data_IF_037704551681
#
_entry.id   IF_037704551681
#
_cell.length_a   1.000
_cell.length_b   1.000
_cell.length_c   1.000
_cell.angle_alpha   90.00
_cell.angle_beta   90.00
_cell.angle_gamma   90.00
#
_symmetry.space_group_name_H-M   'P 1'
#
loop_
_entity.id
_entity.type
_entity.pdbx_description
1 polymer ?
#
# COMPACT_ATOMS: atom_id res chain seq x y z
N UNK A 1 -14.99 -22.34 -13.56
CA UNK A 1 -13.89 -21.83 -12.69
C UNK A 1 -13.77 -22.58 -11.30
N UNK A 2 -15.10 -22.45 -10.58
CA UNK A 2 -15.04 -22.90 -9.33
C UNK A 2 -14.55 -24.33 -9.03
N UNK A 3 -15.00 -25.21 -10.00
CA UNK A 3 -14.31 -26.54 -10.37
C UNK A 3 -12.73 -26.51 -9.69
N UNK A 4 -12.43 -25.71 -10.59
CA UNK A 4 -10.47 -25.43 -10.53
C UNK A 4 -10.16 -24.87 -9.60
N UNK A 5 -10.62 -23.65 -9.12
CA UNK A 5 -10.07 -22.78 -8.11
C UNK A 5 -10.58 -23.31 -6.43
N UNK A 6 -11.56 -23.81 -6.12
CA UNK A 6 -12.25 -24.37 -5.09
C UNK A 6 -13.00 -23.34 -4.33
N UNK A 7 -13.31 -21.76 -5.13
CA UNK A 7 -13.58 -20.31 -4.21
C UNK A 7 -13.71 -19.47 -5.42
N UNK A 8 -14.76 -18.87 -5.26
CA UNK A 8 -15.20 -17.59 -6.43
C UNK A 8 -13.44 -16.77 -6.23
N UNK A 9 -13.14 -16.16 -7.61
CA UNK A 9 -11.96 -15.02 -7.55
C UNK A 9 -12.01 -13.90 -6.99
N UNK A 10 -13.69 -13.23 -7.52
CA UNK A 10 -13.42 -11.92 -6.87
C UNK A 10 -14.23 -12.32 -5.93
N UNK A 11 -13.97 -11.39 -4.58
CA UNK A 11 -15.14 -11.27 -3.61
C UNK A 11 -15.62 -9.65 -3.75
N UNK A 12 -16.48 -9.57 -3.61
CA UNK A 12 -17.11 -7.96 -3.55
C UNK A 12 -16.56 -7.48 -2.10
N UNK A 13 -15.58 -6.56 -2.02
CA UNK A 13 -14.96 -6.06 -0.87
C UNK A 13 -15.95 -4.40 -0.41
N UNK A 14 -15.89 -4.06 0.80
CA UNK A 14 -16.88 -3.03 1.66
C UNK A 14 -16.10 -1.61 1.06
N UNK A 15 -14.74 -1.50 0.83
CA UNK A 15 -14.12 -0.28 0.41
C UNK A 15 -13.46 -0.48 -1.19
N UNK A 16 -13.85 -0.21 -2.39
CA UNK A 16 -13.64 0.10 -3.57
C UNK A 16 -11.72 0.14 -3.89
N UNK A 17 -11.57 0.50 -2.96
CA UNK A 17 -9.82 0.18 -3.10
C UNK A 17 -8.75 -1.04 -2.01
N UNK A 18 -9.39 -2.05 -2.26
CA UNK A 18 -9.40 -2.92 -1.12
C UNK A 18 -9.60 -3.92 -2.72
N UNK A 19 -10.74 -3.75 -3.15
CA UNK A 19 -11.74 -4.98 -4.32
C UNK A 19 -10.08 -5.30 -4.86
N UNK A 20 -9.78 -4.03 -6.00
CA UNK A 20 -8.92 -4.72 -6.87
C UNK A 20 -7.55 -5.07 -6.34
N UNK A 21 -7.09 -4.83 -5.24
CA UNK A 21 -5.90 -5.82 -4.50
C UNK A 21 -6.37 -7.33 -4.20
N UNK A 22 -7.51 -7.24 -3.12
CA UNK A 22 -7.79 -8.70 -2.97
C UNK A 22 -8.35 -9.38 -4.44
N UNK A 23 -9.17 -8.78 -5.12
CA UNK A 23 -9.39 -9.45 -6.55
C UNK A 23 -7.82 -10.20 -7.49
N UNK A 24 -6.41 -9.44 -7.36
CA UNK A 24 -5.44 -9.73 -8.03
C UNK A 24 -4.72 -10.80 -6.88
N UNK A 25 -4.47 -10.77 -5.84
CA UNK A 25 -4.39 -11.64 -4.60
C UNK A 25 -4.92 -12.81 -4.68
N UNK A 26 -6.00 -13.13 -5.23
CA UNK A 26 -7.30 -14.05 -4.89
C UNK A 26 -6.88 -14.71 -6.45
N UNK A 27 -6.62 -14.12 -7.50
CA UNK A 27 -6.16 -14.29 -8.56
C UNK A 27 -4.77 -15.61 -8.85
N UNK A 28 -3.41 -14.56 -7.67
CA UNK A 28 -2.76 -14.88 -7.97
C UNK A 28 -2.36 -16.66 -7.08
N UNK A 29 -2.87 -16.09 -5.85
CA UNK A 29 -3.30 -17.62 -4.95
C UNK A 29 -4.11 -18.93 -5.42
N UNK A 30 -4.93 -18.41 -6.81
CA UNK A 30 -5.37 -19.43 -7.67
C UNK A 30 -4.48 -19.79 -8.93
N UNK A 31 -3.22 -19.48 -9.11
CA UNK A 31 -2.23 -19.68 -10.37
C UNK A 31 -2.30 -20.81 -10.55
N UNK A 32 -2.52 -21.83 -10.00
CA UNK A 32 -2.36 -23.20 -10.36
C UNK A 32 -3.80 -23.74 -10.92
N UNK A 33 -4.76 -23.53 -10.61
CA UNK A 33 -5.62 -23.71 -10.38
C UNK A 33 -6.48 -23.16 -12.21
N UNK A 34 -6.01 -21.75 -11.89
CA UNK A 34 -6.30 -21.09 -13.08
C UNK A 34 -5.52 -22.04 -14.28
N UNK A 35 -4.58 -22.19 -14.11
CA UNK A 35 -3.71 -23.05 -15.53
C UNK A 35 -4.34 -24.49 -15.99
N UNK A 36 -4.58 -24.69 -14.47
CA UNK A 36 -5.01 -26.95 -14.87
C UNK A 36 -6.78 -26.19 -15.59
N UNK A 37 -7.61 -25.17 -15.24
CA UNK A 37 -8.39 -24.88 -15.99
C UNK A 37 -8.14 -24.71 -17.39
N UNK A 38 -7.19 -23.76 -17.88
CA UNK A 38 -7.28 -23.11 -19.68
C UNK A 38 -6.52 -24.64 -19.91
N UNK A 39 -5.71 -25.72 -19.52
CA UNK A 39 -4.98 -26.86 -19.88
C UNK A 39 -6.34 -27.72 -19.95
N UNK A 40 -7.66 -27.97 -19.27
CA UNK A 40 -8.62 -29.01 -19.19
C UNK A 40 -9.31 -29.41 -21.03
N UNK A 41 -9.26 -30.37 -20.70
CA UNK A 41 -10.30 -31.04 -21.76
C UNK A 41 -11.35 -30.09 -21.99
N UNK A 42 -11.94 -29.74 -21.35
CA UNK A 42 -13.04 -29.15 -21.36
C UNK A 42 -12.95 -27.31 -21.52
N UNK A 43 -12.15 -27.04 -21.25
CA UNK A 43 -11.71 -25.42 -22.00
C UNK A 43 -11.49 -26.14 -23.30
N UNK A 44 -10.83 -26.98 -23.80
CA UNK A 44 -10.00 -27.26 -25.18
C UNK A 44 -11.52 -27.37 -25.90
N UNK A 45 -12.65 -28.20 -25.49
CA UNK A 45 -13.56 -28.15 -26.24
C UNK A 45 -14.55 -27.05 -26.24
N UNK A 46 -14.93 -26.02 -25.07
CA UNK A 46 -15.64 -24.76 -24.74
C UNK A 46 -16.05 -24.04 -26.38
N UNK A 47 -17.20 -23.37 -26.29
CA UNK A 47 -17.45 -22.47 -27.23
C UNK A 47 -16.55 -21.23 -27.01
N UNK A 48 -15.84 -21.34 -25.89
CA UNK A 48 -15.37 -20.09 -25.44
C UNK A 48 -13.66 -19.93 -26.08
N UNK A 49 -13.19 -20.88 -26.45
CA UNK A 49 -11.70 -21.05 -26.44
C UNK A 49 -11.56 -20.81 -27.97
N UNK A 50 -12.48 -21.05 -28.80
CA UNK A 50 -12.01 -20.39 -30.10
C UNK A 50 -12.33 -18.84 -30.15
N UNK A 51 -12.78 -17.97 -29.31
CA UNK A 51 -13.49 -16.53 -29.65
C UNK A 51 -11.80 -16.17 -29.33
N UNK A 52 -11.98 -14.69 -29.97
CA UNK A 52 -10.53 -14.13 -29.90
C UNK A 52 -10.18 -13.38 -28.39
N UNK A 53 -11.05 -13.21 -27.65
CA UNK A 53 -11.13 -13.06 -26.13
C UNK A 53 -10.90 -14.30 -25.23
N UNK A 54 -11.09 -15.54 -25.58
CA UNK A 54 -10.75 -16.54 -24.96
C UNK A 54 -9.58 -17.03 -25.55
N UNK A 55 -9.00 -16.94 -26.16
CA UNK A 55 -7.44 -16.76 -26.81
C UNK A 55 -6.82 -16.29 -26.27
N UNK A 56 -6.72 -14.70 -25.96
CA UNK A 56 -6.33 -13.86 -25.04
C UNK A 56 -6.13 -14.35 -23.94
N UNK A 57 -7.09 -14.64 -22.81
CA UNK A 57 -7.00 -14.63 -21.42
C UNK A 57 -6.30 -16.19 -21.29
N UNK A 58 -6.77 -16.98 -22.03
CA UNK A 58 -5.81 -18.01 -22.34
C UNK A 58 -4.27 -18.08 -22.44
N UNK A 59 -3.99 -17.29 -23.28
CA UNK A 59 -2.29 -16.61 -23.23
C UNK A 59 -2.35 -15.79 -21.74
N UNK A 60 -2.36 -15.16 -21.90
CA UNK A 60 -2.42 -14.22 -20.33
C UNK A 60 -2.30 -15.56 -18.97
N UNK A 61 -3.13 -16.07 -19.16
CA UNK A 61 -3.18 -17.05 -17.91
C UNK A 61 -1.86 -18.31 -17.88
N UNK A 62 -1.81 -18.44 -19.13
CA UNK A 62 -0.62 -19.88 -19.63
C UNK A 62 1.01 -18.49 -19.23
N UNK A 63 1.12 -17.42 -19.66
CA UNK A 63 2.30 -16.56 -19.60
C UNK A 63 2.81 -16.27 -18.17
N UNK A 64 4.29 -17.06 -17.95
CA UNK A 64 4.67 -16.99 -16.64
C UNK A 64 4.98 -15.17 -16.45
N UNK A 65 5.64 -14.36 -17.57
CA UNK A 65 5.74 -13.30 -17.37
C UNK A 65 4.70 -12.38 -16.49
N UNK A 66 3.51 -12.67 -16.83
CA UNK A 66 2.00 -12.39 -16.33
C UNK A 66 2.16 -12.33 -14.76
N UNK A 67 2.26 -13.58 -14.71
CA UNK A 67 2.72 -14.21 -13.03
C UNK A 67 3.31 -13.23 -12.71
N UNK A 68 4.38 -13.53 -12.34
CA UNK A 68 5.56 -12.17 -12.36
C UNK A 68 5.29 -10.84 -12.19
N UNK A 69 4.12 -10.34 -12.90
CA UNK A 69 4.18 -8.99 -12.75
C UNK A 69 2.76 -8.82 -11.66
N UNK A 70 2.06 -9.87 -11.55
CA UNK A 70 0.90 -9.60 -10.56
C UNK A 70 1.28 -10.06 -9.14
N UNK A 71 2.54 -10.63 -9.02
CA UNK A 71 2.87 -11.35 -8.09
C UNK A 71 3.96 -9.71 -7.12
N UNK A 72 4.74 -9.11 -8.65
CA UNK A 72 5.35 -7.95 -8.19
C UNK A 72 4.16 -6.99 -7.31
N UNK A 73 3.54 -6.56 -7.88
CA UNK A 73 2.29 -6.02 -7.97
C UNK A 73 1.22 -5.90 -6.27
N UNK A 74 1.22 -7.58 -6.37
CA UNK A 74 0.65 -8.17 -4.62
C UNK A 74 1.55 -7.96 -3.92
N UNK A 75 3.13 -8.12 -4.09
CA UNK A 75 3.77 -7.90 -2.80
C UNK A 75 4.33 -6.56 -2.36
N UNK A 76 4.00 -5.60 -3.30
CA UNK A 76 4.26 -3.83 -2.67
C UNK A 76 2.76 -3.62 -2.31
N UNK A 77 1.30 -3.50 -2.54
CA UNK A 77 0.61 -3.45 -2.28
C UNK A 77 -0.12 -3.56 -1.15
N UNK A 78 0.45 -4.82 -0.60
CA UNK A 78 0.82 -5.26 0.56
C UNK A 78 1.34 -4.98 1.68
N UNK A 79 2.72 -4.37 1.42
CA UNK A 79 3.59 -3.34 2.15
C UNK A 79 2.29 -2.17 2.33
N UNK A 80 1.74 -1.67 1.64
CA UNK A 80 1.04 -0.54 1.83
C UNK A 80 -0.50 -0.87 2.41
N UNK A 81 -0.67 -1.92 2.12
CA UNK A 81 -2.06 -2.43 3.08
C UNK A 81 -2.00 -2.71 4.17
N UNK A 82 -0.77 -2.81 4.86
CA UNK A 82 -0.31 -2.84 5.84
C UNK A 82 -0.49 -1.54 6.61
N UNK A 83 -0.04 -0.81 6.22
CA UNK A 83 0.11 0.93 6.32
C UNK A 83 -1.69 1.53 6.41
N UNK A 84 -2.35 1.12 5.71
CA UNK A 84 -3.46 1.70 5.18
C UNK A 84 -4.17 0.75 6.75
N UNK A 85 -4.28 -0.19 6.70
CA UNK A 85 -4.94 -1.01 7.94
C UNK A 85 -4.66 -0.26 9.30
N UNK A 86 -3.50 0.02 9.51
CA UNK A 86 -2.91 0.60 10.83
C UNK A 86 -4.01 2.21 11.16
N UNK A 87 -4.18 2.71 10.30
CA UNK A 87 -4.90 4.00 9.75
C UNK A 87 -5.89 3.46 10.22
N UNK A 88 -7.24 2.38 9.85
CA UNK A 88 -8.17 2.50 10.16
C UNK A 88 -8.36 1.80 11.29
N UNK A 89 -7.36 1.63 12.69
CA UNK A 89 -7.46 0.99 13.84
C UNK A 89 -7.71 2.48 14.29
N UNK A 90 -9.31 2.31 14.78
CA UNK A 90 -10.46 3.48 15.64
C UNK A 90 -9.65 3.25 17.26
N UNK A 91 -9.00 2.43 18.10
CA UNK A 91 -8.35 1.88 19.17
C UNK A 91 -7.45 2.79 20.04
N UNK A 92 -6.58 3.51 18.91
CA UNK A 92 -5.34 3.70 19.46
C UNK A 92 -4.99 5.23 18.17
N UNK A 93 -4.96 6.40 18.74
CA UNK A 93 -4.07 7.55 17.83
C UNK A 93 -3.10 7.09 17.24
N UNK A 94 -3.67 6.66 15.59
CA UNK A 94 -2.56 6.18 15.22
C UNK A 94 -1.82 7.19 13.87
N UNK A 95 -1.95 9.12 14.21
CA UNK A 95 -1.15 9.72 13.78
C UNK A 95 0.54 9.46 13.60
N UNK A 96 0.96 9.49 14.76
CA UNK A 96 1.90 9.37 15.01
C UNK A 96 2.69 8.08 14.93
N UNK A 97 2.31 7.04 13.90
CA UNK A 97 2.62 5.68 13.56
C UNK A 97 2.69 6.03 12.03
N UNK A 98 2.06 6.35 11.15
CA UNK A 98 1.59 6.51 10.21
C UNK A 98 3.26 7.11 9.08
N UNK A 99 4.15 8.28 9.55
CA UNK A 99 4.76 8.22 8.99
C UNK A 99 6.29 7.18 8.70
N UNK A 100 5.95 6.70 10.44
CA UNK A 100 7.43 5.80 10.13
C UNK A 100 6.83 4.40 9.12
N UNK A 101 5.67 3.85 9.66
CA UNK A 101 5.16 2.43 8.85
C UNK A 101 5.10 2.56 7.35
N UNK A 102 5.09 3.86 7.22
CA UNK A 102 4.98 4.68 5.58
C UNK A 102 6.64 4.21 5.28
N UNK A 103 7.65 4.86 5.52
CA UNK A 103 8.75 4.81 5.73
C UNK A 103 9.30 3.31 5.64
N UNK A 104 9.06 2.64 6.92
CA UNK A 104 9.02 1.10 6.40
C UNK A 104 9.02 0.43 5.43
N UNK A 105 7.35 0.62 4.72
CA UNK A 105 6.85 0.17 3.93
C UNK A 105 7.91 0.36 2.09
N UNK A 106 8.29 1.77 2.54
CA UNK A 106 9.04 2.19 1.46
C UNK A 106 10.47 1.42 1.38
N UNK A 107 10.92 1.21 2.40
CA UNK A 107 12.62 0.85 2.73
C UNK A 107 11.88 -0.61 2.13
N UNK A 108 11.05 -1.41 2.45
CA UNK A 108 10.73 -3.08 2.13
C UNK A 108 10.46 -2.83 0.56
N UNK A 109 9.50 -1.98 0.16
CA UNK A 109 9.71 -2.09 -1.50
C UNK A 109 11.02 -2.02 -2.53
N UNK A 110 11.89 -0.77 -2.00
CA UNK A 110 13.53 -0.92 -2.01
C UNK A 110 14.01 -2.00 -2.27
N UNK A 111 13.76 -3.01 -0.45
CA UNK A 111 14.84 -4.33 -0.81
C UNK A 111 14.39 -5.45 -1.67
N UNK A 112 12.96 -5.23 -1.54
CA UNK A 112 12.48 -6.21 -2.64
C UNK A 112 12.31 -6.20 -4.05
N UNK A 113 12.27 -4.80 -4.61
CA UNK A 113 12.30 -4.32 -6.02
C UNK A 113 13.15 -3.90 -6.11
N UNK A 114 14.73 -3.96 -6.18
CA UNK A 114 15.95 -3.12 -6.41
C UNK A 114 16.01 -2.63 -7.83
N UNK A 115 15.44 -3.59 -8.59
CA UNK A 115 15.46 -2.30 -9.91
C UNK A 115 14.75 -1.54 -10.70
N UNK A 116 13.40 -2.08 -9.91
CA UNK A 116 12.37 -0.75 -10.40
C UNK A 116 11.58 0.23 -9.11
N UNK A 117 11.93 -0.10 -8.22
CA UNK A 117 11.46 0.43 -6.59
C UNK A 117 11.33 2.27 -6.88
N UNK A 118 11.71 2.85 -7.71
CA UNK A 118 12.01 4.00 -8.06
C UNK A 118 10.28 4.64 -8.82
N UNK A 119 10.19 4.01 -9.76
CA UNK A 119 8.48 4.14 -10.10
C UNK A 119 7.35 3.50 -9.04
N UNK A 120 7.29 3.11 -8.31
CA UNK A 120 6.59 2.67 -7.14
C UNK A 120 7.05 3.75 -6.56
N UNK A 121 8.17 3.76 -5.86
CA UNK A 121 8.46 5.47 -4.44
C UNK A 121 7.94 6.90 -5.16
N UNK A 122 8.06 7.50 -6.47
CA UNK A 122 7.71 8.12 -7.30
C UNK A 122 5.73 8.57 -7.02
N UNK A 123 5.43 7.27 -7.00
CA UNK A 123 3.88 7.08 -7.09
C UNK A 123 3.55 6.91 -5.61
N UNK A 124 3.80 6.89 -4.74
CA UNK A 124 3.72 6.73 -3.40
C UNK A 124 4.37 8.47 -2.88
N UNK A 125 5.34 8.55 -3.39
CA UNK A 125 5.72 10.19 -2.60
C UNK A 125 4.37 10.98 -3.25
N UNK A 126 4.29 11.44 -4.29
CA UNK A 126 3.54 12.16 -5.51
C UNK A 126 1.53 12.13 -4.37
N UNK A 127 1.38 10.77 -3.93
CA UNK A 127 -0.02 10.27 -3.01
C UNK A 127 0.34 11.10 -1.77
N UNK A 128 1.47 10.80 -1.57
CA UNK A 128 1.49 11.32 -0.05
C UNK A 128 1.76 13.10 0.20
N UNK A 129 2.33 13.68 -0.90
CA UNK A 129 2.51 14.80 -0.96
C UNK A 129 1.53 15.54 -1.01
N UNK A 130 0.59 15.58 -2.21
CA UNK A 130 -1.17 15.51 -2.50
C UNK A 130 -2.03 15.54 -1.68
N UNK A 131 -2.08 14.44 -0.90
CA UNK A 131 -3.64 14.23 0.12
C UNK A 131 -2.99 13.59 1.34
N UNK A 132 -1.75 13.49 2.00
CA UNK A 132 -1.86 13.43 3.16
C UNK A 132 -1.18 14.35 3.79
N UNK A 133 -1.73 15.24 5.16
CA UNK A 133 -0.85 16.39 5.90
C UNK A 133 0.14 16.21 6.53
N UNK A 134 1.39 16.43 5.46
CA UNK A 134 2.40 15.97 5.81
C UNK A 134 3.02 16.29 7.07
N UNK A 135 3.03 17.67 7.38
CA UNK A 135 3.34 18.19 8.64
C UNK A 135 2.59 17.51 10.12
N UNK A 136 1.57 17.09 9.49
CA UNK A 136 0.91 16.26 10.59
C UNK A 136 1.19 15.35 10.89
N UNK A 137 1.69 14.25 9.99
CA UNK A 137 2.22 13.06 9.94
C UNK A 137 3.44 13.50 10.87
N UNK A 138 4.16 13.95 9.96
CA UNK A 138 5.76 14.39 10.52
C UNK A 138 5.60 14.79 11.94
N UNK A 139 4.97 16.05 12.11
CA UNK A 139 4.90 16.23 13.62
C UNK A 139 3.99 15.28 15.25
N UNK A 140 3.23 14.47 14.39
CA UNK A 140 2.75 13.07 15.39
C UNK A 140 4.28 11.51 15.38
N UNK A 141 4.12 12.19 14.45
CA UNK A 141 5.58 11.12 14.82
C UNK A 141 6.79 11.60 15.25
N UNK A 142 7.04 12.71 15.62
CA UNK A 142 8.19 13.01 16.11
C UNK A 142 7.64 13.55 17.97
N UNK A 143 6.45 13.38 18.01
CA UNK A 143 5.76 14.04 19.11
C UNK A 143 5.50 12.58 19.73
N UNK A 144 5.33 11.23 18.99
CA UNK A 144 5.52 9.45 19.36
C UNK A 144 6.55 9.21 20.21
N UNK A 145 6.96 9.07 21.34
CA UNK A 145 7.76 8.62 22.49
C UNK A 145 8.58 7.16 22.38
N UNK A 146 7.67 6.50 21.68
CA UNK A 146 8.36 5.13 21.10
C UNK A 146 9.09 5.50 19.75
N UNK A 147 9.23 6.23 19.09
CA UNK A 147 10.23 6.90 17.83
C UNK A 147 10.74 8.31 18.50
N UNK A 148 10.70 8.61 19.15
CA UNK A 148 11.61 10.33 19.37
C UNK A 148 12.59 9.54 20.40
N UNK A 149 12.50 8.86 21.00
CA UNK A 149 13.99 8.58 22.07
C UNK A 149 14.71 7.92 21.36
N UNK A 150 14.10 6.33 20.68
CA UNK A 150 14.78 5.37 19.75
C UNK A 150 15.50 5.32 19.06
N UNK A 151 14.68 6.90 17.94
CA UNK A 151 15.75 7.47 17.18
C UNK A 151 16.46 8.32 16.69
N UNK A 152 16.34 8.77 18.13
CA UNK A 152 16.61 10.48 18.30
C UNK A 152 16.40 11.50 17.59
N UNK A 153 15.37 11.51 17.47
CA UNK A 153 14.55 12.57 16.09
C UNK A 153 14.11 14.18 16.71
N UNK A 154 14.92 13.97 17.71
CA UNK A 154 15.16 15.53 18.75
C UNK A 154 15.92 16.54 17.56
N UNK A 155 16.98 15.72 17.04
CA UNK A 155 17.89 16.68 15.95
C UNK A 155 17.47 16.65 14.79
N UNK A 156 16.42 15.88 14.43
CA UNK A 156 15.59 15.88 13.28
C UNK A 156 15.02 17.41 12.83
N UNK A 157 15.69 18.61 11.73
CA UNK A 157 15.24 19.46 11.45
C UNK A 157 14.16 19.76 10.78
N UNK A 158 13.89 18.55 9.86
CA UNK A 158 12.38 18.39 8.75
C UNK A 158 11.53 18.07 10.07
N UNK A 159 11.46 17.35 10.73
CA UNK A 159 10.75 16.99 11.62
C UNK A 159 10.01 17.97 12.50
N UNK A 160 11.18 18.84 13.29
CA UNK A 160 10.75 19.90 13.88
C UNK A 160 10.57 20.95 13.48
N UNK A 161 10.63 21.30 12.22
CA UNK A 161 9.95 22.33 10.85
C UNK A 161 8.27 21.63 10.98
N UNK A 162 8.60 20.78 10.83
CA UNK A 162 7.05 20.03 10.51
C UNK A 162 5.86 20.25 11.65
N UNK A 163 6.40 20.13 13.01
CA UNK A 163 5.95 20.34 14.17
C UNK A 163 5.68 21.79 14.62
N UNK A 164 6.46 23.20 13.98
CA UNK A 164 6.30 24.01 14.26
C UNK A 164 5.38 24.66 13.09
N UNK A 165 5.46 24.54 11.75
CA UNK A 165 4.02 24.28 11.31
C UNK A 165 3.14 24.37 11.28
N UNK A 166 3.03 22.84 12.57
CA UNK A 166 1.40 22.54 12.93
C UNK A 166 0.72 23.41 14.01
N UNK A 167 1.87 23.77 14.99
CA UNK A 167 1.86 24.70 16.05
C UNK A 167 0.97 25.57 15.45
N UNK A 168 1.34 26.51 14.84
CA UNK A 168 1.12 27.84 13.28
C UNK A 168 -0.16 27.66 12.96
N UNK A 169 -0.81 26.44 12.43
CA UNK A 169 -1.52 26.44 11.91
C UNK A 169 -2.99 26.24 12.82
N UNK A 170 -2.74 25.07 13.91
CA UNK A 170 -3.31 24.52 15.09
C UNK A 170 -4.03 25.65 16.12
N UNK A 171 -3.10 26.13 16.60
CA UNK A 171 -3.30 27.84 17.62
C UNK A 171 -3.61 28.44 16.79
N UNK A 172 -4.54 29.56 17.75
CA UNK A 172 -5.16 30.67 16.98
C UNK A 172 -4.44 31.61 17.41
N UNK A 173 -4.09 31.95 18.74
CA UNK A 173 -3.40 32.36 19.25
C UNK A 173 -1.86 32.94 19.16
N UNK A 174 -1.05 33.83 18.42
CA UNK A 174 0.45 34.08 17.62
C UNK A 174 1.06 33.79 19.12
N UNK A 175 0.71 34.28 20.31
CA UNK A 175 1.41 34.74 21.70
C UNK A 175 1.87 33.31 22.44
N UNK A 176 0.24 32.15 22.17
CA UNK A 176 0.53 30.96 22.77
C UNK A 176 1.41 30.13 21.81
N UNK A 177 1.38 29.99 20.55
CA UNK A 177 1.95 29.66 19.63
C UNK A 177 3.51 29.63 19.90
N UNK A 178 3.97 31.18 20.11
CA UNK A 178 5.17 31.49 19.94
C UNK A 178 5.80 31.11 21.35
N UNK A 179 5.01 30.96 22.39
CA UNK A 179 5.30 30.40 23.71
C UNK A 179 5.59 28.53 23.15
N UNK A 180 4.63 28.13 22.92
CA UNK A 180 4.67 26.32 22.35
C UNK A 180 5.64 26.07 21.43
N UNK A 181 6.33 27.21 20.69
CA UNK A 181 7.20 27.01 19.80
C UNK A 181 8.47 26.77 20.35
N UNK A 182 9.01 28.01 21.58
CA UNK A 182 10.11 28.18 22.53
C UNK A 182 9.93 26.81 23.08
N UNK A 183 9.27 26.23 23.57
CA UNK A 183 9.56 24.86 24.07
C UNK A 183 9.84 23.45 23.14
N UNK A 184 10.02 23.49 21.92
CA UNK A 184 10.43 22.36 20.95
C UNK A 184 11.67 23.47 20.75
#
# INVERSE_FOLDING_TARGET
MVKFTGRELVRPGITRFATNFIALNSILQNKNGLKSMFASDEWQTSRYATTADGKSIEQIIMSTKFWDYVKEIVDIVELLNVVLRLVDQEKIPQMGHVYYKLRMAKYNIKKNNPLRFQSFLKIIDRRWDVQMSRDLHLAGYYLNPSYHHCYNLGFDDELLKALRNVINRLERDPTHAALAISEV
#
